data_IF_775102201882
#
_entry.id   IF_775102201882
#
_cell.length_a   1.000
_cell.length_b   1.000
_cell.length_c   1.000
_cell.angle_alpha   90.00
_cell.angle_beta   90.00
_cell.angle_gamma   90.00
#
_symmetry.space_group_name_H-M   'P 1'
#
loop_
_entity.id
_entity.type
_entity.pdbx_description
1 polymer ?
#
# COMPACT_ATOMS: atom_id res chain seq x y z
N UNK A 1 -16.19 -12.24 10.78
CA UNK A 1 -15.47 -11.15 11.51
C UNK A 1 -14.37 -12.18 12.76
N UNK A 2 -13.67 -12.64 12.82
CA UNK A 2 -13.29 -13.48 14.12
C UNK A 2 -12.52 -12.06 15.02
N UNK A 3 -13.37 -12.35 16.25
CA UNK A 3 -12.55 -11.57 17.17
C UNK A 3 -11.16 -12.06 17.54
N UNK A 4 -9.76 -11.70 17.96
CA UNK A 4 -8.93 -11.46 18.43
C UNK A 4 -8.89 -10.18 19.62
N UNK A 5 -8.81 -10.57 21.16
CA UNK A 5 -8.66 -9.63 21.53
C UNK A 5 -6.93 -9.59 21.99
N UNK A 6 -6.30 -8.89 21.30
CA UNK A 6 -4.75 -9.00 21.06
C UNK A 6 -4.55 -8.18 22.71
N UNK A 7 -3.55 -8.66 23.41
CA UNK A 7 -3.16 -7.89 24.66
C UNK A 7 -2.30 -7.09 24.21
N UNK A 8 -2.51 -6.16 23.29
CA UNK A 8 -1.22 -4.94 22.23
C UNK A 8 -0.80 -4.31 23.85
N UNK A 9 -1.47 -3.50 24.47
CA UNK A 9 -0.62 -2.78 25.95
C UNK A 9 0.70 -3.63 26.22
N UNK A 10 0.72 -4.58 26.78
CA UNK A 10 1.95 -5.28 27.16
C UNK A 10 2.66 -5.24 26.31
N UNK A 11 2.79 -5.69 25.22
CA UNK A 11 3.93 -6.00 24.28
C UNK A 11 4.49 -4.42 23.70
N UNK A 12 3.81 -3.06 23.49
CA UNK A 12 3.89 -1.98 23.42
C UNK A 12 4.99 -1.49 24.49
N UNK A 13 4.93 -1.85 25.90
CA UNK A 13 5.28 -1.34 26.97
C UNK A 13 6.72 -1.87 27.08
N UNK A 14 7.11 -2.90 25.98
CA UNK A 14 8.36 -3.47 26.08
C UNK A 14 9.14 -2.83 25.24
N UNK A 15 9.12 -2.43 23.98
CA UNK A 15 9.46 -2.18 23.14
C UNK A 15 9.53 -0.18 22.57
N UNK A 16 10.71 0.36 22.89
CA UNK A 16 10.30 1.99 22.61
C UNK A 16 10.67 2.13 21.29
N UNK A 17 9.75 2.34 20.38
CA UNK A 17 9.60 2.62 18.87
C UNK A 17 10.83 3.86 18.40
N UNK A 18 11.68 4.08 17.98
CA UNK A 18 12.42 4.84 17.29
C UNK A 18 11.59 6.30 16.83
N UNK A 19 10.46 5.76 16.47
CA UNK A 19 9.77 6.73 15.37
C UNK A 19 9.04 6.89 15.90
N UNK A 20 8.71 8.68 16.82
CA UNK A 20 7.85 9.47 17.46
C UNK A 20 6.59 9.68 16.97
N UNK A 21 5.52 8.98 16.59
CA UNK A 21 4.29 8.84 15.53
C UNK A 21 3.46 7.72 16.29
N UNK A 22 1.93 8.06 15.77
CA UNK A 22 0.84 7.47 16.43
C UNK A 22 0.38 6.54 15.94
N UNK A 23 1.00 5.95 14.83
CA UNK A 23 0.59 5.22 13.92
C UNK A 23 0.65 3.84 14.26
N UNK A 24 1.80 2.87 15.25
CA UNK A 24 1.67 1.76 16.09
C UNK A 24 0.64 2.13 16.49
N UNK A 25 -0.24 2.67 17.10
CA UNK A 25 -1.37 3.09 17.46
C UNK A 25 -2.90 3.09 16.84
N UNK A 26 -2.50 3.80 15.24
CA UNK A 26 -3.43 3.99 13.97
C UNK A 26 -3.76 2.55 13.94
N UNK A 27 -3.14 1.72 13.53
CA UNK A 27 -2.54 0.63 13.11
C UNK A 27 -3.35 -0.75 13.85
N UNK A 28 -2.93 -0.76 14.85
CA UNK A 28 -3.60 -1.33 15.92
C UNK A 28 -4.93 -1.38 15.91
N UNK A 29 -5.50 0.10 16.00
CA UNK A 29 -6.50 0.60 16.17
C UNK A 29 -7.80 0.19 15.16
N UNK A 30 -7.27 0.06 13.61
CA UNK A 30 -7.78 -0.18 12.78
C UNK A 30 -8.02 -1.83 12.69
N UNK A 31 -6.90 -2.62 13.36
CA UNK A 31 -6.86 -4.39 13.61
C UNK A 31 -7.80 -4.42 14.52
N UNK A 32 -8.34 -3.61 14.95
CA UNK A 32 -9.11 -3.52 16.71
C UNK A 32 -10.13 -3.34 15.82
N UNK A 33 -11.27 -2.24 15.17
CA UNK A 33 -11.91 -2.04 14.27
C UNK A 33 -12.38 -3.12 13.66
N UNK A 34 -11.26 -3.96 12.75
CA UNK A 34 -11.45 -4.92 11.50
C UNK A 34 -12.45 -6.06 12.35
N UNK A 35 -12.26 -6.15 13.77
CA UNK A 35 -12.74 -7.24 14.59
C UNK A 35 -14.11 -7.24 15.21
N UNK A 36 -14.75 -6.17 14.89
CA UNK A 36 -15.93 -5.83 15.22
C UNK A 36 -16.80 -5.57 14.54
N UNK A 37 -17.57 -6.53 13.89
CA UNK A 37 -18.91 -6.37 13.00
C UNK A 37 -20.07 -7.58 12.82
N UNK A 38 -20.60 -6.67 13.83
CA UNK A 38 -22.33 -7.51 14.86
C UNK A 38 -21.97 -8.24 15.58
N UNK A 39 -22.44 -7.28 16.82
CA UNK A 39 -23.56 -7.50 17.38
C UNK A 39 -23.89 -6.52 17.98
N UNK A 40 -25.26 -6.05 18.32
CA UNK A 40 -25.94 -5.25 19.22
C UNK A 40 -25.88 -3.68 19.20
N UNK A 41 -27.22 -3.34 18.01
CA UNK A 41 -28.27 -2.23 18.59
C UNK A 41 -28.92 -2.49 20.14
N UNK A 42 -28.29 -1.55 21.08
CA UNK A 42 -29.59 -1.33 21.91
C UNK A 42 -28.47 -0.57 22.32
N UNK A 43 -29.40 1.10 22.93
CA UNK A 43 -30.01 1.96 23.87
C UNK A 43 -28.40 2.90 24.44
N UNK A 44 -27.75 4.04 23.57
CA UNK A 44 -28.02 5.59 24.09
C UNK A 44 -28.90 6.40 23.69
N UNK A 45 -29.86 6.39 24.86
CA UNK A 45 -30.84 7.69 24.20
C UNK A 45 -30.68 8.91 23.98
N UNK A 46 -31.07 9.42 23.00
CA UNK A 46 -32.49 10.46 22.68
C UNK A 46 -31.97 11.37 24.24
N UNK A 47 -31.72 13.13 23.83
CA UNK A 47 -32.24 13.99 24.11
C UNK A 47 -32.26 14.89 22.59
N UNK A 48 -33.46 14.93 22.31
CA UNK A 48 -33.94 15.62 21.16
C UNK A 48 -33.95 16.98 22.25
N UNK A 49 -33.31 18.04 21.98
CA UNK A 49 -34.09 19.27 21.67
C UNK A 49 -34.33 20.12 20.92
N UNK A 50 -35.30 20.06 20.59
CA UNK A 50 -35.88 20.66 19.57
C UNK A 50 -36.21 22.43 20.51
N UNK A 51 -35.79 22.86 19.43
CA UNK A 51 -35.36 24.82 19.63
C UNK A 51 -35.85 25.52 18.47
N UNK A 52 -36.90 25.60 17.59
CA UNK A 52 -37.39 26.32 17.00
C UNK A 52 -37.24 27.87 17.02
N UNK A 53 -36.98 28.50 15.59
CA UNK A 53 -37.05 29.73 14.94
C UNK A 53 -36.06 31.03 15.51
N UNK A 54 -35.85 31.90 14.65
CA UNK A 54 -36.43 31.71 13.17
C UNK A 54 -35.38 32.15 12.49
N UNK A 55 -36.05 32.52 10.79
CA UNK A 55 -35.07 32.71 9.75
C UNK A 55 -34.99 34.15 9.68
N UNK A 56 -33.46 34.71 9.46
CA UNK A 56 -32.80 36.21 9.12
C UNK A 56 -32.26 35.69 8.34
N UNK A 57 -32.98 35.92 6.97
CA UNK A 57 -32.30 36.53 5.33
C UNK A 57 -31.65 37.03 5.63
N UNK A 58 -29.91 37.06 6.00
CA UNK A 58 -28.90 38.29 5.19
C UNK A 58 -28.69 37.77 4.25
N UNK A 59 -29.07 38.40 3.71
CA UNK A 59 -28.45 38.38 1.62
C UNK A 59 -27.26 38.83 1.80
N UNK A 60 -26.61 37.22 1.74
CA UNK A 60 -25.24 37.17 1.78
C UNK A 60 -24.24 38.04 0.36
N UNK A 61 -23.24 39.10 0.76
CA UNK A 61 -22.91 39.76 0.04
C UNK A 61 -22.17 38.69 -0.90
N UNK A 62 -22.71 39.01 -2.70
CA UNK A 62 -21.67 38.34 -3.48
C UNK A 62 -20.16 38.62 -2.84
N UNK A 63 -19.52 37.81 -2.81
CA UNK A 63 -17.61 37.80 -2.53
C UNK A 63 -17.36 38.53 -4.17
N UNK A 64 -17.29 39.01 -4.61
CA UNK A 64 -15.88 39.83 -5.80
C UNK A 64 -14.97 39.15 -5.49
N UNK A 65 -15.59 38.08 -6.88
CA UNK A 65 -14.24 37.24 -7.32
C UNK A 65 -13.01 38.46 -7.66
N UNK A 66 -12.03 38.70 -6.19
CA UNK A 66 -10.99 39.30 -6.66
C UNK A 66 -9.58 38.31 -7.32
N UNK A 67 -9.64 37.68 -8.98
CA UNK A 67 -8.31 37.37 -9.51
C UNK A 67 -7.37 37.64 -8.78
N UNK A 68 -7.07 37.80 -7.07
CA UNK A 68 -5.45 37.32 -6.98
C UNK A 68 -5.04 35.86 -7.07
N UNK A 69 -3.92 36.13 -8.14
CA UNK A 69 -3.12 34.80 -8.30
C UNK A 69 -3.47 33.93 -7.40
N UNK A 70 -4.37 32.48 -7.29
CA UNK A 70 -3.88 31.45 -6.42
C UNK A 70 -2.51 30.81 -6.60
N UNK A 71 -2.08 30.88 -4.88
CA UNK A 71 -0.50 30.55 -4.53
C UNK A 71 -0.69 29.06 -5.32
N UNK A 72 -0.39 28.51 -6.21
CA UNK A 72 -0.43 27.65 -7.22
C UNK A 72 0.39 26.90 -6.84
N UNK A 73 0.91 25.69 -6.74
CA UNK A 73 2.08 24.98 -6.86
C UNK A 73 2.08 23.63 -7.84
N UNK A 74 3.39 23.01 -8.35
CA UNK A 74 3.09 21.65 -9.43
C UNK A 74 4.13 20.96 -8.19
N UNK A 75 3.57 19.90 -8.27
CA UNK A 75 4.30 18.24 -7.94
C UNK A 75 4.52 17.46 -8.56
N UNK A 76 5.35 16.48 -8.30
CA UNK A 76 5.43 15.43 -9.38
C UNK A 76 4.75 14.37 -8.50
N UNK A 77 3.88 13.43 -8.84
CA UNK A 77 3.69 12.06 -8.60
C UNK A 77 4.23 11.07 -9.85
N UNK A 78 4.84 10.26 -8.80
CA UNK A 78 5.26 8.74 -9.29
C UNK A 78 4.42 7.97 -9.31
N UNK A 79 3.99 7.24 -9.89
CA UNK A 79 2.67 6.15 -10.26
C UNK A 79 3.36 4.88 -9.71
N UNK A 80 2.57 3.81 -9.67
CA UNK A 80 2.92 2.46 -8.86
C UNK A 80 3.80 1.73 -10.92
N UNK A 81 3.00 2.45 -11.39
CA UNK A 81 3.96 1.76 -13.16
C UNK A 81 5.18 2.59 -13.13
N UNK A 82 6.13 3.59 -12.45
CA UNK A 82 6.82 4.07 -12.59
C UNK A 82 6.83 5.12 -13.19
N UNK A 83 5.92 5.91 -13.95
CA UNK A 83 5.75 6.97 -14.78
C UNK A 83 4.97 8.01 -14.11
N UNK A 84 5.37 9.35 -14.31
CA UNK A 84 5.35 10.41 -13.20
C UNK A 84 4.38 11.13 -13.76
N UNK A 85 3.30 11.62 -12.88
CA UNK A 85 2.37 13.12 -13.29
C UNK A 85 2.10 13.73 -12.57
N UNK A 86 2.25 15.19 -13.25
CA UNK A 86 2.50 16.33 -12.71
C UNK A 86 1.20 16.82 -12.35
N UNK A 87 0.93 17.09 -11.04
CA UNK A 87 -0.40 17.38 -10.16
C UNK A 87 -0.14 19.26 -9.83
N UNK A 88 -1.11 20.28 -10.51
CA UNK A 88 -1.10 21.08 -9.98
C UNK A 88 -2.19 21.44 -9.29
N UNK A 89 -1.56 21.94 -8.11
CA UNK A 89 -2.87 22.08 -6.74
C UNK A 89 -2.56 23.35 -6.18
N UNK A 90 -3.38 24.12 -5.38
CA UNK A 90 -3.86 25.71 -4.95
C UNK A 90 -3.14 25.03 -3.16
N UNK A 91 -2.36 26.39 -2.78
CA UNK A 91 -1.89 26.29 -1.40
C UNK A 91 -2.78 25.56 -0.43
N UNK A 92 -3.73 25.74 -0.34
CA UNK A 92 -4.84 25.25 0.32
C UNK A 92 -5.38 23.94 0.11
N UNK A 93 -5.01 23.20 -1.00
CA UNK A 93 -5.16 22.16 -1.09
C UNK A 93 -4.73 20.73 -0.48
N UNK A 94 -5.73 19.68 -0.15
CA UNK A 94 -5.52 18.82 1.09
C UNK A 94 -5.07 17.92 0.07
N UNK A 95 -4.10 16.70 0.80
CA UNK A 95 -3.74 15.44 0.85
C UNK A 95 -4.27 14.90 -0.35
N UNK A 96 -5.90 14.43 -0.07
CA UNK A 96 -7.38 14.26 0.05
C UNK A 96 -7.16 14.50 -1.83
N UNK A 97 -7.26 16.15 -1.92
CA UNK A 97 -7.83 16.37 -3.18
C UNK A 97 -6.52 16.25 -3.93
N UNK A 98 -5.31 15.93 -3.84
CA UNK A 98 -4.09 15.44 -4.66
C UNK A 98 -3.98 13.99 -5.23
N UNK A 99 -4.58 12.95 -3.79
CA UNK A 99 -4.89 11.94 -4.38
C UNK A 99 -6.19 11.54 -4.96
N UNK A 100 -7.17 12.28 -5.51
CA UNK A 100 -8.66 12.66 -5.87
C UNK A 100 -8.27 12.60 -7.32
N UNK A 101 -7.40 13.85 -7.61
CA UNK A 101 -6.77 14.57 -8.96
C UNK A 101 -6.07 13.27 -9.44
N UNK A 102 -5.38 12.38 -8.90
CA UNK A 102 -4.65 11.53 -9.84
C UNK A 102 -5.24 10.56 -9.77
N UNK A 103 -6.29 10.25 -8.54
CA UNK A 103 -7.09 8.86 -8.76
C UNK A 103 -7.93 8.77 -10.34
N UNK A 104 -8.66 10.22 -10.52
CA UNK A 104 -9.21 10.47 -12.06
C UNK A 104 -8.52 10.87 -12.77
N UNK A 105 -7.23 11.12 -12.97
CA UNK A 105 -6.17 10.96 -14.25
C UNK A 105 -6.63 9.64 -14.42
N UNK A 106 -6.33 8.59 -13.54
CA UNK A 106 -5.77 7.14 -13.75
C UNK A 106 -7.27 6.35 -14.18
N UNK A 107 -8.36 7.38 -13.98
CA UNK A 107 -9.51 6.41 -13.94
C UNK A 107 -9.86 5.59 -13.01
N UNK A 108 -9.49 5.18 -11.79
CA UNK A 108 -9.26 4.06 -10.67
C UNK A 108 -10.72 4.85 -9.84
N UNK A 109 -11.52 4.29 -9.39
CA UNK A 109 -12.76 3.90 -8.87
C UNK A 109 -12.75 3.55 -7.32
N UNK A 110 -11.67 2.83 -6.94
CA UNK A 110 -11.64 2.53 -5.62
C UNK A 110 -10.29 3.52 -5.00
N UNK A 111 -10.31 4.73 -4.89
CA UNK A 111 -9.15 5.32 -4.10
C UNK A 111 -8.93 4.66 -2.85
N UNK A 112 -10.03 4.57 -2.01
CA UNK A 112 -9.90 3.68 -0.32
C UNK A 112 -8.49 2.75 -0.06
N UNK A 113 -7.96 2.20 -1.26
CA UNK A 113 -7.24 1.51 -1.30
C UNK A 113 -5.73 2.11 -1.93
N UNK A 114 -5.34 3.35 -1.66
CA UNK A 114 -4.02 3.85 -2.04
C UNK A 114 -3.92 4.92 -0.90
N UNK A 115 -2.76 5.61 -1.08
CA UNK A 115 -2.39 6.71 -0.16
C UNK A 115 -1.33 7.59 -1.19
N UNK A 116 -1.00 8.33 -0.84
CA UNK A 116 0.59 8.75 -1.76
C UNK A 116 1.48 8.61 -0.04
N UNK A 117 2.79 9.06 -0.40
CA UNK A 117 4.09 8.38 0.35
C UNK A 117 4.94 9.75 -0.20
N UNK A 118 5.94 10.38 0.50
CA UNK A 118 6.90 11.33 0.53
C UNK A 118 8.05 10.67 1.20
N UNK A 119 9.47 11.04 0.61
CA UNK A 119 10.58 10.85 1.21
C UNK A 119 10.85 12.07 1.92
N UNK A 120 11.02 11.49 3.71
CA UNK A 120 11.18 12.58 4.77
C UNK A 120 11.99 12.79 4.72
N UNK A 121 12.65 13.84 5.62
CA UNK A 121 14.11 14.70 5.71
C UNK A 121 14.23 13.95 7.22
N UNK A 122 13.80 13.43 7.24
CA UNK A 122 14.10 12.37 8.54
C UNK A 122 15.03 11.31 8.50
N UNK A 123 15.87 10.58 8.75
CA UNK A 123 16.50 9.34 8.41
C UNK A 123 15.81 8.16 8.65
N UNK A 124 14.30 7.87 9.44
CA UNK A 124 13.34 7.00 9.57
C UNK A 124 12.43 7.82 10.04
N UNK A 125 11.44 7.10 9.67
CA UNK A 125 11.23 6.44 8.39
C UNK A 125 11.29 6.88 7.05
N UNK A 126 12.30 6.93 6.32
CA UNK A 126 12.47 7.24 5.06
C UNK A 126 11.42 7.86 3.71
N UNK A 127 10.68 6.73 3.89
CA UNK A 127 8.96 7.18 3.11
C UNK A 127 8.24 7.07 4.15
N UNK A 128 6.93 8.47 3.71
CA UNK A 128 6.29 8.74 4.90
C UNK A 128 4.62 8.46 4.37
N UNK A 129 3.51 8.47 4.36
CA UNK A 129 2.37 8.66 4.23
C UNK A 129 2.34 9.73 4.23
N UNK A 130 1.35 10.85 3.43
CA UNK A 130 0.48 12.11 3.53
C UNK A 130 -0.21 11.97 4.22
N UNK A 131 -0.63 12.88 5.00
CA UNK A 131 -1.80 13.15 5.76
C UNK A 131 -2.75 13.79 5.04
N UNK A 132 -4.07 13.08 4.68
CA UNK A 132 -4.82 13.00 3.54
C UNK A 132 -5.86 14.35 3.88
N UNK A 133 -6.02 14.80 5.07
CA UNK A 133 -7.37 15.81 5.76
C UNK A 133 -5.87 17.06 5.62
N UNK A 134 -4.99 16.78 5.84
CA UNK A 134 -4.53 18.16 6.08
C UNK A 134 -3.48 18.97 4.98
N UNK A 135 -3.54 20.10 5.20
CA UNK A 135 -2.94 21.13 3.90
C UNK A 135 -1.61 20.66 3.11
N UNK A 136 -1.70 19.72 1.97
CA UNK A 136 -0.42 19.07 1.60
C UNK A 136 0.34 19.84 1.56
N UNK A 137 0.84 21.09 1.08
CA UNK A 137 1.80 22.26 0.76
C UNK A 137 2.69 22.34 2.08
N UNK A 138 2.00 22.78 3.20
CA UNK A 138 2.75 22.72 4.60
C UNK A 138 3.29 21.47 5.07
N UNK A 139 2.46 20.35 4.73
CA UNK A 139 3.32 18.78 5.07
C UNK A 139 4.24 19.13 4.28
N UNK A 140 4.86 18.93 2.48
CA UNK A 140 5.90 18.64 2.09
C UNK A 140 7.08 19.41 2.82
N UNK A 141 6.84 20.80 2.96
CA UNK A 141 7.78 21.91 2.68
C UNK A 141 8.76 21.77 4.38
N UNK A 142 7.73 21.64 5.67
CA UNK A 142 8.09 20.77 6.71
C UNK A 142 9.01 19.42 6.56
N UNK A 143 8.45 18.73 6.15
CA UNK A 143 8.51 17.13 6.52
C UNK A 143 9.70 16.61 5.22
N UNK A 144 9.02 16.81 4.23
CA UNK A 144 9.94 15.99 2.70
C UNK A 144 10.86 16.86 2.35
N UNK A 145 11.68 15.68 2.06
CA UNK A 145 13.35 16.18 1.17
C UNK A 145 13.21 16.53 -0.24
N UNK A 146 11.88 16.75 -0.90
CA UNK A 146 11.73 17.22 -2.20
C UNK A 146 10.22 17.23 -2.50
N UNK A 147 9.47 18.29 -3.23
CA UNK A 147 7.92 18.22 -3.61
C UNK A 147 8.10 16.94 -4.75
N UNK A 148 8.31 15.85 -4.08
CA UNK A 148 7.65 14.39 -5.03
C UNK A 148 6.75 13.62 -4.30
N UNK A 149 6.14 13.15 -4.86
CA UNK A 149 4.85 11.86 -4.25
C UNK A 149 5.08 10.46 -4.90
N UNK A 150 4.99 9.31 -4.48
CA UNK A 150 4.88 8.50 -5.04
C UNK A 150 3.44 7.84 -4.59
N UNK A 151 1.96 7.12 -5.39
CA UNK A 151 0.90 6.79 -5.21
C UNK A 151 1.20 5.00 -4.73
N UNK A 152 0.85 4.57 -3.93
CA UNK A 152 0.86 3.38 -3.47
C UNK A 152 -0.11 3.10 -2.91
N UNK A 153 -0.28 1.50 -2.96
CA UNK A 153 -1.38 0.67 -1.77
C UNK A 153 -1.04 0.63 -0.30
N UNK A 154 -1.99 1.61 -0.19
CA UNK A 154 -2.18 1.56 1.33
C UNK A 154 -2.69 0.53 2.65
N UNK A 155 -3.65 -0.18 1.89
CA UNK A 155 -4.47 -1.30 2.02
C UNK A 155 -4.47 -2.79 1.68
N UNK A 156 -3.87 -3.29 2.09
CA UNK A 156 -3.35 -4.49 1.54
C UNK A 156 -5.17 -5.45 2.20
N UNK A 157 -5.38 -6.31 0.81
CA UNK A 157 -6.97 -7.01 1.04
C UNK A 157 -6.93 -8.34 1.47
N UNK A 158 -7.32 -9.30 2.08
CA UNK A 158 -7.37 -10.63 1.82
C UNK A 158 -8.38 -11.59 1.87
N UNK A 159 -9.47 -10.70 0.63
CA UNK A 159 -10.29 -10.92 -0.36
C UNK A 159 -10.08 -10.07 -2.03
N UNK A 160 -9.66 -10.46 -3.11
CA UNK A 160 -9.60 -10.16 -4.31
C UNK A 160 -10.96 -9.66 -4.81
N UNK A 161 -12.30 -10.82 -4.43
CA UNK A 161 -13.02 -9.79 -4.99
C UNK A 161 -13.31 -8.15 -4.10
N UNK A 162 -12.96 -7.42 -3.35
CA UNK A 162 -12.92 -6.49 -2.64
C UNK A 162 -12.43 -5.34 -3.91
N UNK A 163 -11.72 -5.87 -4.83
CA UNK A 163 -11.22 -5.16 -6.19
C UNK A 163 -12.32 -5.57 -7.80
N UNK A 164 -13.18 -4.69 -7.26
CA UNK A 164 -14.28 -4.78 -8.82
C UNK A 164 -14.29 -3.95 -9.65
N UNK A 165 -13.28 -2.80 -9.58
CA UNK A 165 -12.56 -2.03 -10.66
C UNK A 165 -11.42 -2.81 -11.23
N UNK A 166 -11.25 -2.75 -12.21
CA UNK A 166 -10.49 -3.29 -13.99
C UNK A 166 -8.78 -2.66 -13.39
N UNK A 167 -9.14 -1.61 -13.04
CA UNK A 167 -7.72 0.02 -13.42
C UNK A 167 -7.31 -0.52 -11.60
N UNK A 168 -8.40 -0.55 -11.09
CA UNK A 168 -7.85 -0.48 -9.00
C UNK A 168 -7.15 -2.05 -9.21
N UNK A 169 -7.60 -3.06 -9.76
CA UNK A 169 -6.72 -4.43 -9.60
C UNK A 169 -5.46 -4.43 -10.45
N UNK A 170 -5.47 -3.68 -11.63
CA UNK A 170 -4.19 -3.50 -12.28
C UNK A 170 -3.09 -2.91 -11.42
N UNK A 171 -3.37 -1.67 -11.04
CA UNK A 171 -2.80 -1.29 -9.80
C UNK A 171 -2.28 -1.63 -9.18
N UNK A 172 -3.24 -2.43 -8.25
CA UNK A 172 -2.71 -3.40 -6.97
C UNK A 172 -1.98 -3.99 -7.56
N UNK A 173 -2.27 -5.35 -8.52
CA UNK A 173 -1.20 -6.06 -9.05
C UNK A 173 0.15 -5.44 -9.43
N UNK A 174 0.53 -4.43 -9.75
CA UNK A 174 1.62 -4.31 -9.91
C UNK A 174 2.65 -3.50 -8.84
N UNK A 175 1.75 -2.93 -7.41
CA UNK A 175 2.14 -3.00 -6.73
C UNK A 175 2.66 -4.10 -5.72
N UNK A 176 1.91 -4.84 -5.44
CA UNK A 176 2.53 -6.33 -5.20
C UNK A 176 3.46 -7.17 -5.85
N UNK A 177 3.56 -7.14 -7.15
CA UNK A 177 4.51 -7.52 -8.20
C UNK A 177 5.74 -6.40 -7.54
N UNK A 178 6.00 -5.28 -7.15
CA UNK A 178 6.91 -4.38 -6.93
C UNK A 178 7.29 -5.07 -5.63
N UNK A 179 6.39 -5.57 -4.60
CA UNK A 179 6.74 -6.22 -3.42
C UNK A 179 7.77 -7.19 -3.55
N UNK A 180 6.88 -8.23 -4.17
CA UNK A 180 7.54 -9.31 -4.52
C UNK A 180 9.35 -9.06 -4.65
N UNK A 181 9.36 -8.50 -5.84
CA UNK A 181 10.43 -8.15 -6.81
C UNK A 181 11.69 -7.55 -5.95
N UNK A 182 11.11 -6.71 -5.29
CA UNK A 182 12.04 -5.77 -4.23
C UNK A 182 12.58 -6.72 -2.76
N UNK A 183 11.49 -7.89 -2.96
CA UNK A 183 12.25 -9.28 -1.69
C UNK A 183 11.46 -8.56 -0.51
N UNK A 184 10.40 -7.90 -0.46
CA UNK A 184 9.51 -7.58 0.87
C UNK A 184 8.44 -8.65 1.03
N UNK A 185 8.39 -9.12 -0.01
CA UNK A 185 7.97 -10.61 0.44
C UNK A 185 8.49 -11.83 -0.09
N UNK A 186 8.59 -12.72 0.58
CA UNK A 186 9.42 -13.94 0.55
C UNK A 186 9.18 -15.13 -0.63
N UNK A 187 9.11 -15.42 -1.34
CA UNK A 187 8.88 -16.56 -2.22
C UNK A 187 10.31 -17.98 -2.42
N UNK A 188 9.32 -18.87 -2.40
CA UNK A 188 10.23 -20.35 -3.32
C UNK A 188 10.45 -20.13 -4.30
N UNK A 189 11.00 -21.04 -4.87
CA UNK A 189 11.38 -21.85 -6.16
C UNK A 189 9.66 -21.42 -6.97
N UNK A 190 9.42 -22.64 -7.14
CA UNK A 190 8.18 -22.94 -7.35
C UNK A 190 7.07 -21.36 -7.09
N UNK A 191 6.87 -20.58 -6.36
CA UNK A 191 6.00 -19.43 -5.93
C UNK A 191 6.70 -18.50 -6.98
N UNK A 192 7.63 -18.40 -6.88
CA UNK A 192 8.90 -17.56 -7.83
C UNK A 192 8.22 -17.94 -9.54
N UNK A 193 8.14 -18.74 -9.60
CA UNK A 193 8.03 -19.05 -11.27
C UNK A 193 6.71 -18.62 -11.73
N UNK A 194 5.30 -19.38 -10.22
CA UNK A 194 4.52 -19.04 -10.56
C UNK A 194 3.98 -17.49 -10.85
N UNK A 195 4.52 -17.07 -9.90
CA UNK A 195 4.30 -15.69 -10.25
C UNK A 195 4.82 -14.94 -11.33
N UNK A 196 5.87 -15.34 -11.69
CA UNK A 196 6.70 -14.77 -13.04
C UNK A 196 6.09 -14.97 -14.06
N UNK A 197 5.39 -16.15 -14.37
CA UNK A 197 4.54 -16.67 -15.14
C UNK A 197 3.15 -15.77 -15.28
N UNK A 198 2.45 -15.63 -14.53
CA UNK A 198 1.37 -14.72 -14.29
C UNK A 198 1.32 -13.70 -14.49
N UNK A 199 2.60 -12.77 -14.10
CA UNK A 199 2.98 -11.42 -14.23
C UNK A 199 3.34 -11.19 -15.89
N UNK A 200 4.16 -12.26 -16.60
CA UNK A 200 4.13 -12.34 -17.86
C UNK A 200 2.57 -12.54 -18.96
N UNK A 201 1.94 -13.10 -18.65
CA UNK A 201 1.00 -13.62 -18.86
C UNK A 201 -0.09 -12.14 -19.12
N UNK A 202 -0.16 -11.62 -17.96
CA UNK A 202 -1.12 -10.06 -17.53
C UNK A 202 -0.09 -9.29 -18.69
N UNK A 203 0.94 -8.90 -18.09
CA UNK A 203 1.83 -7.83 -19.48
C UNK A 203 1.89 -8.24 -20.96
N UNK A 204 2.49 -9.83 -21.34
CA UNK A 204 2.51 -10.32 -22.84
C UNK A 204 1.56 -10.84 -23.33
N UNK A 205 0.21 -10.88 -22.56
CA UNK A 205 -0.63 -12.23 -22.86
C UNK A 205 -0.63 -13.53 -23.60
N UNK A 206 -0.63 -14.21 -24.40
CA UNK A 206 -0.66 -15.55 -24.57
C UNK A 206 0.75 -15.67 -24.95
N UNK A 207 1.91 -17.27 -24.40
CA UNK A 207 2.92 -17.61 -24.76
C UNK A 207 3.21 -17.39 -26.32
N UNK A 208 4.54 -16.78 -27.02
CA UNK A 208 4.69 -17.35 -28.05
C UNK A 208 6.10 -17.83 -28.54
N UNK A 209 6.20 -19.44 -28.87
CA UNK A 209 7.61 -19.67 -28.72
C UNK A 209 8.62 -19.28 -29.35
N UNK A 210 8.44 -18.42 -30.64
CA UNK A 210 9.52 -17.68 -31.51
C UNK A 210 9.93 -16.83 -30.49
N UNK A 211 9.13 -15.84 -29.82
CA UNK A 211 9.52 -14.41 -28.94
C UNK A 211 9.98 -14.49 -27.91
N UNK A 212 8.70 -15.47 -27.02
CA UNK A 212 8.91 -15.33 -25.48
C UNK A 212 10.38 -16.50 -24.94
N UNK A 213 11.15 -16.41 -25.78
CA UNK A 213 12.52 -17.54 -25.56
C UNK A 213 13.20 -16.83 -23.95
N UNK A 214 13.52 -17.72 -22.99
CA UNK A 214 14.43 -17.90 -22.20
C UNK A 214 15.57 -16.54 -22.37
N UNK A 215 16.28 -16.47 -22.97
CA UNK A 215 17.10 -15.24 -23.42
C UNK A 215 16.30 -14.06 -23.31
N UNK A 216 15.53 -14.01 -24.04
CA UNK A 216 14.42 -12.80 -23.78
C UNK A 216 13.92 -12.07 -22.90
N UNK A 217 13.58 -13.42 -22.43
CA UNK A 217 12.93 -13.08 -20.75
C UNK A 217 14.06 -12.79 -19.75
N UNK A 218 15.09 -12.50 -20.06
CA UNK A 218 16.26 -12.46 -19.39
C UNK A 218 16.71 -11.23 -18.52
N UNK A 219 16.45 -10.23 -19.94
CA UNK A 219 16.66 -8.76 -19.46
C UNK A 219 15.24 -8.05 -18.59
N UNK A 220 13.92 -9.17 -18.50
CA UNK A 220 13.32 -8.51 -17.85
C UNK A 220 12.98 -9.11 -15.90
N UNK A 221 12.68 -7.94 -14.88
CA UNK A 221 13.03 -7.89 -14.01
C UNK A 221 11.59 -9.10 -13.56
N UNK A 222 11.49 -10.32 -13.48
CA UNK A 222 10.51 -10.93 -13.41
C UNK A 222 10.81 -11.84 -12.29
N UNK A 223 12.08 -12.00 -11.18
CA UNK A 223 12.11 -12.95 -10.28
C UNK A 223 12.20 -12.28 -8.74
N UNK A 224 12.15 -12.50 -7.73
CA UNK A 224 12.53 -12.18 -6.47
C UNK A 224 14.03 -12.18 -6.27
N UNK A 225 14.36 -11.01 -5.87
CA UNK A 225 16.00 -10.50 -6.05
C UNK A 225 16.92 -11.71 -4.52
N UNK A 226 15.95 -12.10 -3.57
CA UNK A 226 16.41 -13.62 -2.85
C UNK A 226 16.49 -14.80 -4.23
N UNK A 227 15.43 -14.79 -4.04
CA UNK A 227 15.49 -16.31 -5.55
C UNK A 227 16.61 -16.47 -6.31
N UNK A 228 16.50 -14.85 -7.08
CA UNK A 228 17.82 -15.16 -8.02
C UNK A 228 19.59 -14.99 -7.21
N UNK A 229 19.35 -15.09 -5.93
CA UNK A 229 21.17 -14.96 -5.17
C UNK A 229 21.01 -16.71 -4.97
N UNK A 230 19.55 -17.30 -4.26
CA UNK A 230 19.86 -18.72 -4.35
C UNK A 230 19.87 -19.40 -5.73
N UNK A 231 19.55 -19.09 -6.42
CA UNK A 231 19.34 -20.51 -7.79
C UNK A 231 19.63 -19.73 -8.88
N UNK A 232 20.22 -20.66 -9.43
CA UNK A 232 20.74 -20.22 -11.19
C UNK A 232 19.57 -19.84 -11.66
N UNK A 233 19.59 -18.65 -12.67
CA UNK A 233 18.77 -17.85 -13.38
C UNK A 233 18.15 -18.17 -14.68
N UNK A 234 19.32 -19.25 -15.49
CA UNK A 234 18.81 -20.28 -16.39
C UNK A 234 17.73 -20.63 -16.07
N UNK A 235 17.95 -21.89 -14.89
CA UNK A 235 17.21 -22.52 -14.23
C UNK A 235 15.23 -22.06 -14.02
N UNK A 236 15.72 -20.82 -13.50
CA UNK A 236 14.37 -20.01 -13.29
C UNK A 236 13.60 -20.07 -14.81
N UNK A 237 14.46 -19.27 -15.71
CA UNK A 237 14.01 -18.92 -17.06
C UNK A 237 13.60 -19.90 -17.72
N UNK A 238 13.98 -21.32 -17.72
CA UNK A 238 13.20 -22.10 -18.73
C UNK A 238 11.83 -22.61 -17.82
N UNK A 239 12.18 -22.95 -16.46
CA UNK A 239 10.58 -23.08 -15.66
C UNK A 239 9.32 -21.96 -15.86
N UNK A 240 10.00 -21.22 -16.08
CA UNK A 240 8.93 -20.09 -15.89
C UNK A 240 8.55 -19.73 -17.32
N UNK A 241 9.17 -20.19 -18.65
CA UNK A 241 8.70 -20.49 -20.10
C UNK A 241 7.43 -21.71 -19.84
N UNK A 242 8.33 -22.65 -19.74
CA UNK A 242 7.10 -23.87 -19.70
C UNK A 242 6.08 -23.38 -18.58
N UNK A 243 5.79 -23.21 -17.39
CA UNK A 243 5.03 -22.36 -17.27
C UNK A 243 3.96 -21.49 -17.58
N UNK A 244 4.63 -20.72 -18.28
CA UNK A 244 3.96 -19.79 -18.64
C UNK A 244 2.91 -20.17 -20.24
N UNK A 245 3.72 -20.97 -20.76
CA UNK A 245 3.29 -21.94 -22.15
C UNK A 245 1.85 -22.48 -21.62
N UNK A 246 1.98 -23.02 -20.01
CA UNK A 246 0.64 -23.64 -20.07
C UNK A 246 -0.88 -22.39 -19.83
N UNK A 247 -0.66 -21.20 -19.55
CA UNK A 247 -1.29 -20.14 -19.22
C UNK A 247 -2.27 -19.75 -20.64
N UNK A 248 -1.80 -20.32 -21.79
CA UNK A 248 -2.78 -20.12 -22.41
C UNK A 248 -4.31 -19.59 -22.92
N UNK A 249 -4.86 -18.82 -23.32
CA UNK A 249 -5.83 -18.54 -23.20
C UNK A 249 -6.71 -17.35 -21.60
N UNK A 250 -5.91 -17.81 -21.12
CA UNK A 250 -5.84 -17.24 -20.15
C UNK A 250 -5.89 -14.97 -19.79
N UNK A 251 -6.78 -14.81 -19.54
CA UNK A 251 -7.22 -13.36 -19.75
C UNK A 251 -6.72 -12.52 -18.85
N UNK A 252 -5.95 -11.25 -19.01
CA UNK A 252 -5.10 -10.61 -18.31
C UNK A 252 -5.60 -10.21 -16.80
N UNK A 253 -7.37 -10.13 -16.96
CA UNK A 253 -7.71 -9.58 -15.77
C UNK A 253 -7.97 -10.73 -14.68
N UNK A 254 -7.63 -12.57 -15.50
CA UNK A 254 -7.60 -13.55 -14.26
C UNK A 254 -6.49 -13.64 -13.79
N UNK A 255 -5.67 -13.50 -15.00
CA UNK A 255 -3.69 -13.46 -15.00
C UNK A 255 -3.23 -12.50 -13.36
N UNK A 256 -4.02 -11.25 -13.41
CA UNK A 256 -3.70 -10.53 -12.34
C UNK A 256 -4.10 -10.71 -11.07
N UNK A 257 -5.58 -11.63 -11.23
CA UNK A 257 -6.36 -11.65 -10.22
C UNK A 257 -5.56 -13.12 -9.15
N UNK A 258 -5.13 -14.40 -10.17
CA UNK A 258 -4.35 -15.21 -9.98
C UNK A 258 -2.73 -15.16 -9.10
N UNK A 259 -2.40 -13.88 -9.90
CA UNK A 259 -1.10 -13.16 -9.26
C UNK A 259 -1.38 -12.74 -7.89
N UNK A 260 -2.18 -11.94 -7.96
CA UNK A 260 -2.41 -11.54 -6.08
C UNK A 260 -3.13 -12.70 -5.02
N UNK A 261 -3.86 -13.72 -5.98
CA UNK A 261 -3.93 -14.81 -4.99
C UNK A 261 -2.89 -15.32 -4.36
N UNK A 262 -1.93 -15.80 -5.31
CA UNK A 262 -0.63 -16.57 -4.61
C UNK A 262 0.14 -15.60 -4.03
N UNK A 263 0.31 -14.42 -4.29
CA UNK A 263 0.98 -13.15 -3.39
C UNK A 263 0.57 -13.31 -2.27
N UNK A 264 -0.75 -13.50 -1.96
CA UNK A 264 -1.71 -13.24 -0.49
C UNK A 264 -0.71 -14.56 0.34
N UNK A 265 -0.72 -15.92 -0.11
CA UNK A 265 -0.08 -16.81 0.74
C UNK A 265 0.99 -16.98 1.09
N UNK A 266 2.00 -15.98 0.75
CA UNK A 266 3.42 -15.39 1.24
C UNK A 266 3.74 -14.96 2.18
N UNK A 267 4.87 -15.42 2.69
CA UNK A 267 4.93 -14.44 4.12
C UNK A 267 5.87 -13.31 3.56
N UNK A 268 5.53 -11.78 4.27
CA UNK A 268 5.37 -10.77 4.11
C UNK A 268 4.76 -9.94 3.61
N UNK A 269 3.52 -10.50 3.01
CA UNK A 269 2.50 -10.24 2.26
C UNK A 269 1.73 -8.56 3.48
N UNK A 270 1.99 -7.65 2.51
CA UNK A 270 1.07 -6.73 3.49
C UNK A 270 1.18 -6.63 4.89
N UNK A 271 3.12 -7.14 5.07
CA UNK A 271 3.76 -6.88 6.62
C UNK A 271 4.25 -5.25 6.11
N UNK A 272 4.17 -4.73 7.27
CA UNK A 272 4.97 -3.20 7.15
C UNK A 272 5.89 -3.32 8.06
N UNK A 273 7.02 -2.89 8.16
CA UNK A 273 8.24 -3.34 9.10
C UNK A 273 8.84 -1.89 9.73
N UNK A 274 8.56 -2.09 11.30
CA UNK A 274 9.17 -1.08 11.79
C UNK A 274 10.16 -1.27 12.68
N UNK A 275 11.32 -0.20 13.12
CA UNK A 275 12.72 -0.88 13.89
C UNK A 275 12.70 0.13 15.11
N UNK A 276 12.44 -0.43 15.67
CA UNK A 276 12.28 -0.39 17.05
C UNK A 276 13.34 -0.78 18.34
N UNK A 277 13.71 -0.28 19.63
CA UNK A 277 14.43 -0.90 20.62
C UNK A 277 13.85 -1.75 21.46
N UNK A 278 14.40 -3.07 21.77
CA UNK A 278 13.68 -3.38 23.31
C UNK A 278 14.82 -2.37 24.29
N UNK A 279 13.89 -3.27 25.58
CA UNK A 279 13.99 -3.36 27.21
C UNK A 279 15.62 -2.99 27.21
N UNK A 280 16.28 -3.70 26.36
CA UNK A 280 17.90 -3.80 26.62
C UNK A 280 18.56 -3.23 25.44
N UNK A 281 17.64 -2.12 24.30
CA UNK A 281 18.34 -1.15 23.80
C UNK A 281 19.06 -1.86 22.37
N UNK A 282 18.92 -3.13 22.21
CA UNK A 282 19.16 -3.81 20.86
C UNK A 282 17.80 -3.40 20.51
N UNK A 283 18.51 -3.60 18.85
CA UNK A 283 17.89 -3.25 17.90
C UNK A 283 16.83 -4.11 17.11
N UNK A 284 15.36 -4.21 17.16
CA UNK A 284 14.63 -5.16 16.41
C UNK A 284 13.41 -4.86 15.50
N UNK A 285 13.23 -5.56 15.15
CA UNK A 285 11.99 -4.57 13.49
C UNK A 285 10.92 -5.92 14.20
N UNK A 286 9.36 -4.40 14.73
CA UNK A 286 8.21 -5.27 14.41
C UNK A 286 7.71 -4.97 13.35
N UNK A 287 7.24 -6.02 12.46
CA UNK A 287 6.63 -6.14 11.85
C UNK A 287 4.88 -6.34 12.17
N UNK A 288 3.95 -5.59 10.98
CA UNK A 288 2.51 -5.33 11.21
C UNK A 288 2.06 -6.43 10.23
N UNK A 289 1.22 -7.15 10.40
CA UNK A 289 0.63 -7.57 9.05
C UNK A 289 -0.76 -8.01 9.54
N UNK A 290 -1.54 -8.24 8.61
CA UNK A 290 -3.29 -9.05 8.89
C UNK A 290 -3.48 -9.85 9.88
N UNK A 291 -2.43 -10.68 10.12
CA UNK A 291 -1.90 -12.03 10.69
C UNK A 291 -1.96 -11.52 12.19
N UNK A 292 -1.38 -10.45 12.55
CA UNK A 292 -0.56 -10.13 13.67
C UNK A 292 0.79 -9.37 13.65
N UNK A 293 0.83 -9.52 15.19
CA UNK A 293 2.69 -8.74 15.17
C UNK A 293 3.46 -9.61 15.52
N UNK A 294 4.83 -9.46 14.53
CA UNK A 294 5.97 -10.29 14.71
C UNK A 294 6.87 -8.92 15.25
N UNK A 295 7.79 -9.67 15.97
CA UNK A 295 9.09 -9.27 16.34
C UNK A 295 10.14 -9.86 16.35
N UNK A 296 10.97 -9.58 15.10
CA UNK A 296 12.50 -10.05 14.43
C UNK A 296 13.38 -9.17 15.43
N UNK A 297 14.78 -10.28 15.83
CA UNK A 297 15.86 -9.62 16.10
C UNK A 297 16.51 -9.21 14.86
N UNK A 298 17.23 -7.88 14.85
CA UNK A 298 18.20 -7.27 13.64
C UNK A 298 19.44 -8.71 13.32
N UNK A 299 19.65 -9.52 14.09
CA UNK A 299 20.19 -10.79 13.98
C UNK A 299 19.78 -11.78 13.18
N UNK A 300 18.58 -12.03 13.15
CA UNK A 300 17.41 -12.69 12.36
C UNK A 300 17.69 -14.15 12.96
N UNK A 301 17.77 -14.34 14.51
CA UNK A 301 17.90 -15.30 15.28
C UNK A 301 16.47 -15.71 16.39
N UNK A 302 16.01 -14.82 16.63
CA UNK A 302 14.41 -14.74 16.61
C UNK A 302 13.74 -14.00 16.32
N UNK A 303 12.18 -14.92 15.76
CA UNK A 303 10.93 -14.36 15.35
C UNK A 303 10.09 -15.05 16.51
N UNK A 304 9.47 -13.92 17.22
CA UNK A 304 8.38 -13.69 18.19
C UNK A 304 7.36 -13.49 17.53
N UNK A 305 6.33 -14.17 17.16
CA UNK A 305 4.62 -13.94 16.52
C UNK A 305 3.66 -13.31 17.53
N UNK A 306 3.11 -12.34 17.67
CA UNK A 306 1.40 -12.17 18.43
C UNK A 306 0.55 -12.21 17.67
N UNK A 307 -0.03 -13.23 17.99
CA UNK A 307 -1.45 -13.72 17.73
C UNK A 307 -2.61 -12.94 18.50
#
# INVERSE_FOLDING_TARGET
>A
MYKALFHIPQVLNKYKCTSSENKFLLLLGYVIEAADIKLVILGWYCRLCVLMMPLKFRLRKTRNYNVLSRNVFVLSVVLIDKTTLECTLSSDSSGLDCLHNVCQRLGLQQPEFFGLRYMSKRPYPKLRWVELERPLKRQLDKYAQSPALTLAVMYYIHDVGLLQDDVTRSQYFLQVKYDVLEGRVRASFDQAVLLASYSLQAEFGDHQRERHTPEYLKDFKVFPAQVIKETEVSTLLEAVVWQYSSLKGLGQALAETYYILEAQRLSGYGQETFMARDEKGSEVYLGASLLGLGVNSASGDSQTFYK
#
